data_IF_945838060620
#
_entry.id   IF_945838060620
#
_cell.length_a   1.000
_cell.length_b   1.000
_cell.length_c   1.000
_cell.angle_alpha   90.00
_cell.angle_beta   90.00
_cell.angle_gamma   90.00
#
_symmetry.space_group_name_H-M   'P 1'
#
loop_
_entity.id
_entity.type
_entity.pdbx_description
1 polymer ?
#
# COMPACT_ATOMS: atom_id res chain seq x y z
N UNK A 1 8.89 -21.77 -13.09
CA UNK A 1 9.18 -20.47 -12.80
C UNK A 1 10.45 -20.62 -12.31
N UNK A 2 11.63 -19.90 -13.07
CA UNK A 2 13.18 -20.74 -12.19
C UNK A 2 13.37 -20.19 -10.84
N UNK A 3 13.99 -20.87 -9.62
CA UNK A 3 13.94 -20.68 -8.28
C UNK A 3 14.93 -19.94 -8.23
N UNK A 4 14.97 -18.86 -8.49
CA UNK A 4 16.45 -18.21 -8.06
C UNK A 4 16.68 -18.35 -6.59
N UNK A 5 17.46 -19.64 -6.19
CA UNK A 5 18.14 -19.82 -4.97
C UNK A 5 19.23 -19.01 -4.46
N UNK A 6 19.34 -17.81 -4.23
CA UNK A 6 20.35 -17.52 -3.33
C UNK A 6 21.09 -18.15 -2.64
N UNK A 7 22.78 -17.69 -3.03
CA UNK A 7 22.97 -18.77 -1.65
C UNK A 7 23.24 -18.21 -0.26
N UNK A 8 23.29 -18.69 0.50
CA UNK A 8 22.82 -18.70 2.10
C UNK A 8 23.85 -17.37 2.65
N UNK A 9 23.37 -16.27 2.46
CA UNK A 9 24.50 -15.18 3.31
C UNK A 9 24.21 -15.41 4.90
N UNK A 10 25.94 -15.78 4.90
CA UNK A 10 26.05 -15.74 6.78
C UNK A 10 26.62 -14.38 6.62
N UNK A 11 25.36 -14.13 7.33
CA UNK A 11 25.11 -12.84 8.74
C UNK A 11 25.34 -12.51 9.66
N UNK A 12 26.45 -11.83 10.53
CA UNK A 12 26.93 -11.34 11.43
C UNK A 12 25.81 -11.67 13.08
N UNK A 13 26.24 -12.97 14.00
CA UNK A 13 25.71 -13.03 15.14
C UNK A 13 24.27 -12.08 15.62
N UNK A 14 23.52 -11.98 14.97
CA UNK A 14 21.97 -11.74 16.04
C UNK A 14 21.58 -12.74 16.72
N UNK A 15 21.96 -12.99 17.85
CA UNK A 15 21.77 -13.77 18.71
C UNK A 15 20.48 -14.96 18.08
N UNK A 16 21.13 -15.96 18.42
CA UNK A 16 20.08 -17.46 18.33
C UNK A 16 19.82 -17.86 16.81
N UNK A 17 20.22 -16.87 15.88
CA UNK A 17 20.29 -17.16 14.11
C UNK A 17 21.18 -17.66 13.64
N UNK A 18 21.91 -18.87 13.20
CA UNK A 18 23.03 -18.99 12.70
C UNK A 18 23.09 -19.25 11.09
N UNK A 19 21.81 -19.48 10.44
CA UNK A 19 21.60 -20.15 9.29
C UNK A 19 20.19 -18.67 8.79
N UNK A 20 20.32 -17.91 8.28
CA UNK A 20 19.25 -17.59 7.57
C UNK A 20 19.26 -17.84 5.73
N UNK A 21 17.67 -18.16 5.76
CA UNK A 21 17.77 -18.86 4.40
C UNK A 21 16.83 -17.63 3.84
N UNK A 22 17.45 -17.13 2.82
CA UNK A 22 16.84 -15.73 2.14
C UNK A 22 15.37 -16.41 1.13
N UNK A 23 14.99 -17.24 1.59
CA UNK A 23 14.11 -17.81 0.47
C UNK A 23 12.28 -17.03 1.36
N UNK A 24 11.48 -16.11 1.09
CA UNK A 24 10.70 -15.78 1.39
C UNK A 24 9.51 -16.79 0.89
N UNK A 25 9.21 -17.93 2.22
CA UNK A 25 8.28 -18.78 2.10
C UNK A 25 6.37 -17.79 1.72
N UNK A 26 6.17 -17.77 0.46
CA UNK A 26 5.09 -16.83 0.41
C UNK A 26 3.60 -17.78 0.80
N UNK A 27 3.20 -17.07 1.80
CA UNK A 27 2.18 -17.71 2.66
C UNK A 27 0.78 -17.14 2.34
N UNK A 28 1.23 -16.58 1.46
CA UNK A 28 -0.07 -16.37 0.59
C UNK A 28 -0.85 -17.08 -0.21
N UNK A 29 -2.15 -17.21 -0.15
CA UNK A 29 -3.48 -18.19 -0.62
C UNK A 29 -3.33 -17.20 -1.97
N UNK A 30 -2.74 -17.32 -3.44
CA UNK A 30 -3.45 -16.43 -4.57
C UNK A 30 -4.42 -17.88 -5.20
N UNK A 31 -5.79 -16.92 -5.25
CA UNK A 31 -7.03 -17.53 -5.40
C UNK A 31 -7.02 -16.42 -6.67
N UNK A 32 -7.68 -17.24 -7.80
CA UNK A 32 -7.91 -17.07 -9.10
C UNK A 32 -9.14 -15.83 -9.06
N UNK A 33 -9.38 -14.98 -10.27
CA UNK A 33 -10.56 -14.15 -10.12
C UNK A 33 -11.69 -14.92 -10.32
N UNK A 34 -12.47 -15.85 -10.27
CA UNK A 34 -13.32 -16.39 -10.69
C UNK A 34 -13.50 -17.15 -9.11
N UNK A 35 -12.23 -17.97 -8.47
CA UNK A 35 -12.64 -18.17 -7.22
C UNK A 35 -12.81 -17.19 -6.24
N UNK A 36 -12.02 -15.97 -6.49
CA UNK A 36 -12.52 -14.76 -5.92
C UNK A 36 -13.98 -14.06 -5.52
N UNK A 37 -14.13 -14.31 -6.82
CA UNK A 37 -15.74 -13.54 -7.14
C UNK A 37 -16.84 -14.65 -7.24
N UNK A 38 -16.39 -15.79 -7.06
CA UNK A 38 -17.38 -16.62 -6.41
C UNK A 38 -17.73 -16.80 -5.16
N UNK A 39 -16.06 -16.90 -4.55
CA UNK A 39 -16.49 -16.57 -2.35
C UNK A 39 -16.87 -15.26 -2.36
N UNK A 40 -16.69 -13.85 -2.82
CA UNK A 40 -17.28 -13.27 -3.06
C UNK A 40 -19.09 -13.03 -3.10
N UNK A 41 -19.51 -13.48 -4.22
CA UNK A 41 -21.31 -14.05 -4.35
C UNK A 41 -21.28 -14.31 -3.22
N UNK A 42 -21.02 -15.82 -2.28
CA UNK A 42 -21.10 -16.87 -1.38
C UNK A 42 -21.49 -15.84 0.18
N UNK A 43 -20.39 -14.74 0.45
CA UNK A 43 -19.54 -14.52 1.54
C UNK A 43 -20.54 -12.90 1.93
N UNK A 44 -20.59 -12.28 0.74
CA UNK A 44 -20.90 -11.05 0.64
C UNK A 44 -19.98 -9.80 0.56
N UNK A 45 -18.36 -10.45 1.59
CA UNK A 45 -17.25 -9.78 1.82
C UNK A 45 -16.16 -10.55 1.12
N UNK A 46 -15.49 -9.55 1.03
CA UNK A 46 -13.69 -9.21 0.28
C UNK A 46 -12.69 -10.59 1.34
N UNK A 47 -12.48 -11.15 0.90
CA UNK A 47 -11.36 -12.13 2.03
C UNK A 47 -10.07 -11.61 2.41
N UNK A 48 -9.84 -11.21 3.82
CA UNK A 48 -8.58 -10.57 4.01
C UNK A 48 -7.39 -11.48 4.10
N UNK A 49 -6.73 -10.95 3.91
CA UNK A 49 -5.15 -12.27 4.06
C UNK A 49 -5.52 -12.73 5.92
N UNK A 50 -4.98 -14.17 5.49
CA UNK A 50 -4.74 -15.16 6.47
C UNK A 50 -3.20 -14.42 7.62
N UNK A 51 -3.59 -14.12 8.62
CA UNK A 51 -2.51 -14.32 9.31
C UNK A 51 -0.95 -15.13 9.06
N UNK A 52 -0.01 -14.82 8.73
CA UNK A 52 1.09 -15.66 8.65
C UNK A 52 1.74 -16.20 9.80
N UNK A 53 1.84 -17.27 9.85
CA UNK A 53 3.24 -17.88 10.82
C UNK A 53 4.16 -17.42 10.63
N UNK A 54 4.65 -16.56 11.70
CA UNK A 54 5.96 -15.73 11.37
C UNK A 54 7.23 -16.63 11.99
N UNK A 55 6.43 -17.46 13.07
CA UNK A 55 7.72 -18.87 13.44
C UNK A 55 8.29 -19.28 12.24
N UNK A 56 7.96 -19.96 11.10
CA UNK A 56 8.35 -20.48 10.26
C UNK A 56 9.90 -20.03 9.81
N UNK A 57 9.86 -19.08 9.49
CA UNK A 57 10.77 -18.10 9.23
C UNK A 57 11.23 -17.19 10.30
N UNK A 58 11.66 -17.96 11.15
CA UNK A 58 11.67 -16.23 12.31
C UNK A 58 13.09 -15.48 12.34
N UNK A 59 14.18 -16.46 11.85
CA UNK A 59 15.57 -16.00 11.34
C UNK A 59 15.70 -15.45 10.20
N UNK A 60 14.78 -15.76 9.49
CA UNK A 60 14.80 -14.65 8.16
C UNK A 60 13.76 -13.15 8.27
N UNK A 61 12.84 -13.71 9.23
CA UNK A 61 12.11 -12.26 9.86
C UNK A 61 12.33 -11.21 10.58
N UNK A 62 13.55 -11.37 11.58
CA UNK A 62 14.29 -10.58 12.42
C UNK A 62 15.37 -10.25 12.03
N UNK A 63 15.87 -10.74 10.98
CA UNK A 63 17.01 -10.12 9.79
C UNK A 63 17.08 -9.29 8.80
N UNK A 64 15.43 -9.18 7.98
CA UNK A 64 15.48 -8.64 6.69
C UNK A 64 13.37 -8.76 7.03
N UNK A 65 13.55 -7.68 5.95
CA UNK A 65 12.11 -7.31 5.90
C UNK A 65 11.44 -8.23 4.60
N UNK A 66 10.18 -8.09 4.94
CA UNK A 66 9.36 -8.90 3.46
C UNK A 66 9.16 -8.18 2.73
N UNK A 67 9.15 -8.14 1.32
CA UNK A 67 8.62 -7.41 0.02
C UNK A 67 7.38 -7.20 0.62
N UNK A 68 6.56 -8.39 0.54
CA UNK A 68 4.99 -7.99 0.94
C UNK A 68 4.61 -7.40 2.08
N UNK A 69 5.55 -6.89 3.22
CA UNK A 69 4.90 -6.54 4.74
C UNK A 69 5.01 -7.22 5.60
N UNK A 70 4.82 -8.50 5.29
CA UNK A 70 4.36 -9.75 6.05
C UNK A 70 5.51 -10.16 6.83
N UNK A 71 5.01 -9.96 8.43
CA UNK A 71 5.86 -10.52 9.43
C UNK A 71 6.70 -8.94 9.76
N UNK A 72 6.64 -8.30 8.92
CA UNK A 72 7.44 -7.35 9.22
C UNK A 72 7.03 -6.83 10.77
N UNK A 73 6.04 -6.84 11.57
CA UNK A 73 5.65 -6.68 12.57
C UNK A 73 5.71 -8.29 13.06
N UNK A 74 6.30 -9.04 14.18
CA UNK A 74 6.40 -10.10 15.03
C UNK A 74 5.49 -10.38 15.40
N UNK A 75 4.67 -8.96 16.12
CA UNK A 75 3.31 -9.54 17.00
C UNK A 75 2.25 -9.38 15.87
N UNK A 76 2.19 -8.51 15.38
CA UNK A 76 0.99 -8.51 14.29
C UNK A 76 1.46 -8.59 12.74
N UNK A 77 1.39 -9.97 12.29
CA UNK A 77 2.10 -10.40 11.16
C UNK A 77 1.61 -9.23 9.58
N UNK A 78 -0.13 -9.41 9.95
CA UNK A 78 -0.56 -8.77 8.80
C UNK A 78 -0.29 -6.54 8.37
N UNK A 79 -0.08 -6.27 9.61
CA UNK A 79 -0.37 -4.75 10.19
C UNK A 79 0.75 -4.05 8.80
N UNK A 80 0.32 -3.50 8.04
CA UNK A 80 1.03 -2.86 7.03
C UNK A 80 1.75 -4.18 6.04
N UNK A 81 1.29 -4.96 5.94
CA UNK A 81 1.32 -5.88 4.73
C UNK A 81 0.63 -5.64 3.36
N UNK A 82 0.86 -6.16 2.25
CA UNK A 82 -0.03 -5.90 0.70
C UNK A 82 -1.02 -6.50 0.98
N UNK A 83 -2.59 -6.22 0.22
CA UNK A 83 -2.85 -7.10 0.05
C UNK A 83 -3.96 -6.94 1.53
N UNK A 84 -3.73 -6.26 2.67
CA UNK A 84 -4.62 -5.59 3.88
C UNK A 84 -5.04 -4.78 4.14
N UNK A 85 -6.45 -4.62 4.11
CA UNK A 85 -7.31 -3.54 4.13
C UNK A 85 -6.61 -2.55 5.07
N UNK A 86 -7.18 -0.97 5.27
CA UNK A 86 -6.81 -0.02 5.93
C UNK A 86 -7.39 0.12 6.91
N UNK A 87 -6.63 0.33 8.22
CA UNK A 87 -7.36 0.00 9.48
C UNK A 87 -8.36 1.23 9.34
N UNK A 88 -9.51 1.36 10.02
CA UNK A 88 -10.40 2.13 10.22
C UNK A 88 -10.76 2.77 11.92
N UNK A 89 -10.38 3.77 12.27
CA UNK A 89 -10.50 4.47 13.16
C UNK A 89 -12.23 4.55 13.90
N UNK A 90 -13.08 4.73 12.88
CA UNK A 90 -14.39 3.98 13.44
C UNK A 90 -15.07 3.31 12.56
N UNK A 91 -15.75 2.71 13.07
CA UNK A 91 -16.95 1.67 12.21
C UNK A 91 -17.78 2.17 10.94
N UNK A 92 -17.79 0.82 9.88
CA UNK A 92 -18.35 1.50 8.89
C UNK A 92 -19.89 1.54 9.59
N UNK A 93 -20.58 3.08 8.54
CA UNK A 93 -21.64 3.06 8.72
C UNK A 93 -22.61 2.61 6.85
N UNK A 94 -22.66 1.37 6.89
CA UNK A 94 -23.51 1.18 5.69
C UNK A 94 -24.90 1.50 5.83
N UNK A 95 -26.22 1.37 4.97
CA UNK A 95 -27.45 2.20 4.95
C UNK A 95 -27.74 0.65 5.25
N UNK A 96 -27.67 -0.40 4.80
CA UNK A 96 -27.57 -1.89 5.12
C UNK A 96 -26.69 -2.66 5.67
N UNK A 97 -26.15 -1.98 6.60
CA UNK A 97 -24.84 -2.84 7.19
C UNK A 97 -23.86 -3.68 6.44
N UNK A 98 -24.03 -3.36 5.23
CA UNK A 98 -23.06 -4.49 4.44
C UNK A 98 -22.03 -3.69 3.26
N UNK A 99 -23.01 -3.48 2.50
CA UNK A 99 -22.53 -2.25 1.43
C UNK A 99 -22.64 -1.42 1.07
N UNK A 100 -23.97 -1.06 1.14
CA UNK A 100 -25.37 0.36 0.62
C UNK A 100 -24.16 1.65 0.79
N UNK A 101 -24.63 2.15 0.08
CA UNK A 101 -23.93 3.57 0.39
C UNK A 101 -24.98 4.59 1.26
N UNK A 102 -24.52 5.01 2.14
CA UNK A 102 -24.97 5.78 3.20
C UNK A 102 -26.52 6.79 2.52
N UNK A 103 -27.70 6.81 2.93
CA UNK A 103 -28.69 7.55 2.31
C UNK A 103 -29.17 7.06 0.76
N UNK A 104 -28.35 5.80 0.37
CA UNK A 104 -28.76 5.04 -1.08
C UNK A 104 -30.62 5.10 -0.84
N UNK A 105 -30.59 4.68 0.92
CA UNK A 105 -32.65 4.29 0.81
C UNK A 105 -33.32 5.58 0.97
N UNK A 106 -32.82 6.29 1.63
CA UNK A 106 -33.06 7.84 1.49
C UNK A 106 -33.32 8.60 0.95
N UNK A 107 -32.42 9.00 0.01
CA UNK A 107 -31.78 9.75 -0.88
C UNK A 107 -31.55 11.05 -0.23
N UNK A 108 -30.78 10.86 1.19
CA UNK A 108 -30.93 12.22 1.88
C UNK A 108 -29.44 13.00 1.46
N UNK A 109 -28.65 12.64 0.66
CA UNK A 109 -27.06 12.90 0.44
C UNK A 109 -27.27 13.78 -1.11
N UNK A 110 -26.50 14.86 -0.90
CA UNK A 110 -26.44 15.74 -1.99
C UNK A 110 -25.73 15.03 -2.82
N UNK A 111 -25.81 15.91 -4.27
CA UNK A 111 -24.04 15.25 -5.24
C UNK A 111 -22.84 15.48 -4.34
N UNK A 112 -21.87 14.68 -4.52
CA UNK A 112 -20.61 15.13 -4.36
C UNK A 112 -20.03 16.29 -5.43
N UNK A 113 -20.33 16.09 -6.60
CA UNK A 113 -20.05 17.03 -7.29
C UNK A 113 -20.61 18.46 -7.18
N UNK A 114 -21.63 18.89 -6.56
CA UNK A 114 -22.35 19.96 -6.35
C UNK A 114 -21.86 20.42 -5.01
N UNK A 115 -21.71 19.92 -4.19
CA UNK A 115 -21.21 19.88 -2.75
C UNK A 115 -19.44 20.54 -2.97
N UNK A 116 -18.82 19.44 -3.73
CA UNK A 116 -17.08 19.94 -4.13
C UNK A 116 -17.41 21.77 -4.57
N UNK A 117 -18.07 21.82 -5.68
CA UNK A 117 -18.26 23.28 -6.55
C UNK A 117 -18.63 24.12 -5.38
N UNK A 118 -19.47 23.95 -4.43
CA UNK A 118 -19.80 24.84 -3.86
C UNK A 118 -18.64 25.00 -2.66
N UNK A 119 -17.97 24.60 -1.85
CA UNK A 119 -17.58 23.89 -0.78
C UNK A 119 -15.93 24.54 -1.29
N UNK A 120 -15.65 23.69 -2.03
CA UNK A 120 -14.60 23.83 -2.40
C UNK A 120 -13.62 24.98 -3.72
N UNK A 121 -14.83 25.81 -4.50
CA UNK A 121 -14.57 26.25 -5.55
C UNK A 121 -14.24 27.74 -4.90
N UNK A 122 -12.46 27.91 -4.96
CA UNK A 122 -12.38 29.15 -4.13
C UNK A 122 -10.93 29.50 -5.34
N UNK A 123 -11.46 30.77 -6.05
CA UNK A 123 -10.12 31.48 -6.57
C UNK A 123 -9.27 32.49 -6.46
N UNK A 124 -9.24 32.06 -5.02
CA UNK A 124 -8.49 32.58 -4.09
C UNK A 124 -7.32 32.03 -3.56
N UNK A 125 -5.98 31.99 -4.17
CA UNK A 125 -4.90 31.57 -3.39
C UNK A 125 -4.49 32.15 -2.12
N UNK A 126 -4.55 31.15 -1.27
CA UNK A 126 -4.75 31.11 -0.12
C UNK A 126 -2.81 31.65 0.21
N UNK A 127 -2.81 32.61 0.91
CA UNK A 127 -1.24 32.64 0.91
C UNK A 127 -0.76 32.25 1.91
N UNK A 128 0.25 30.75 1.90
CA UNK A 128 0.88 30.20 3.39
C UNK A 128 2.18 30.44 2.94
N UNK A 129 2.04 30.45 4.50
CA UNK A 129 3.60 30.03 4.72
C UNK A 129 5.06 29.14 4.35
N UNK A 130 4.31 28.15 3.42
CA UNK A 130 5.06 26.53 3.23
C UNK A 130 4.91 27.19 1.84
N UNK A 131 6.45 26.43 1.32
CA UNK A 131 6.61 26.76 -0.14
C UNK A 131 5.59 25.42 -0.82
N UNK A 132 5.67 25.42 -1.95
CA UNK A 132 5.62 24.41 -2.86
C UNK A 132 6.34 23.04 -3.09
N UNK A 133 7.54 23.38 -2.44
CA UNK A 133 8.53 21.65 -1.98
C UNK A 133 7.38 21.27 -0.82
N UNK A 134 7.41 21.74 0.42
CA UNK A 134 6.70 20.89 1.27
C UNK A 134 4.97 20.53 0.80
N UNK A 135 4.43 20.53 -0.13
CA UNK A 135 3.49 20.28 -0.66
C UNK A 135 3.80 18.73 -1.51
N UNK A 136 4.30 18.96 -2.49
CA UNK A 136 5.24 17.90 -2.97
C UNK A 136 5.77 16.78 -2.27
N UNK A 137 6.64 17.30 -1.52
CA UNK A 137 7.47 15.88 -0.47
C UNK A 137 5.81 15.53 0.37
N UNK A 138 4.66 16.32 1.23
CA UNK A 138 3.68 15.54 1.28
C UNK A 138 2.70 14.66 0.54
N UNK A 139 3.26 14.70 -0.87
CA UNK A 139 2.78 13.64 -1.81
C UNK A 139 3.21 12.22 -1.87
N UNK A 140 4.83 12.40 -1.83
CA UNK A 140 5.66 11.61 -1.63
C UNK A 140 5.40 10.84 -0.17
N UNK A 141 5.10 11.14 0.71
CA UNK A 141 5.70 10.77 2.03
C UNK A 141 4.12 10.13 2.32
N UNK A 142 2.76 10.43 1.14
CA UNK A 142 1.61 9.97 1.45
C UNK A 142 1.26 8.52 0.45
N UNK A 143 2.27 7.93 -0.22
CA UNK A 143 2.71 6.98 -0.83
C UNK A 143 1.39 6.51 -1.10
N UNK A 144 0.45 7.31 -2.27
CA UNK A 144 -0.60 7.14 -3.42
C UNK A 144 0.11 6.34 -4.55
N UNK A 145 -0.03 5.29 -4.95
CA UNK A 145 -0.38 4.98 -5.97
C UNK A 145 -1.27 4.88 -7.04
N UNK A 146 -0.59 5.84 -8.24
CA UNK A 146 -2.09 5.70 -9.28
C UNK A 146 -1.53 4.19 -10.26
N UNK A 147 -2.68 3.69 -10.77
CA UNK A 147 -2.34 2.64 -11.96
C UNK A 147 -1.31 2.91 -13.09
N UNK A 148 -1.01 1.80 -12.83
CA UNK A 148 0.42 2.25 -13.75
C UNK A 148 0.36 2.70 -14.82
N UNK A 149 0.91 4.02 -15.86
CA UNK A 149 1.12 4.57 -16.85
C UNK A 149 2.18 4.04 -18.00
N UNK A 150 1.87 2.84 -18.42
CA UNK A 150 2.58 2.60 -19.29
C UNK A 150 3.55 2.90 -21.19
N UNK A 151 2.95 4.48 -20.60
CA UNK A 151 3.52 4.87 -22.17
C UNK A 151 5.11 5.33 -21.74
N UNK A 152 5.99 4.91 -23.24
CA UNK A 152 7.62 5.38 -23.59
C UNK A 152 8.37 6.21 -22.44
N UNK A 153 7.74 7.18 -22.61
CA UNK A 153 7.60 8.71 -21.83
C UNK A 153 7.49 8.68 -20.50
N UNK A 154 7.27 7.90 -19.79
CA UNK A 154 6.62 7.59 -18.71
C UNK A 154 8.29 7.26 -17.79
N UNK A 155 8.49 7.91 -16.63
CA UNK A 155 9.19 8.16 -15.42
C UNK A 155 8.84 6.61 -14.31
N UNK A 156 9.30 5.39 -14.58
CA UNK A 156 8.93 4.17 -13.61
C UNK A 156 9.71 4.53 -12.51
N UNK A 157 8.64 4.97 -11.60
CA UNK A 157 9.34 5.47 -9.92
C UNK A 157 8.48 4.40 -9.44
N UNK A 158 9.05 4.58 -7.65
CA UNK A 158 7.80 4.29 -6.85
C UNK A 158 6.55 4.66 -6.48
N UNK A 159 6.20 5.79 -7.45
CA UNK A 159 5.39 6.46 -7.61
C UNK A 159 4.69 6.73 -8.93
N UNK A 160 3.80 6.81 -9.30
CA UNK A 160 3.75 6.59 -10.91
C UNK A 160 3.44 8.37 -11.20
N UNK A 161 2.70 8.75 -10.33
CA UNK A 161 2.52 10.61 -10.80
C UNK A 161 4.01 11.37 -10.43
N UNK A 162 4.64 11.03 -10.62
CA UNK A 162 6.14 11.42 -11.01
C UNK A 162 6.37 12.46 -12.35
N UNK A 163 5.27 11.21 -12.99
CA UNK A 163 5.62 12.02 -14.41
C UNK A 163 4.55 13.65 -14.53
N UNK A 164 3.93 13.67 -13.98
CA UNK A 164 2.42 14.64 -13.74
C UNK A 164 2.95 15.76 -12.64
N UNK A 165 3.95 15.82 -12.04
CA UNK A 165 4.40 16.44 -10.75
C UNK A 165 5.87 16.63 -10.84
N UNK A 166 6.68 17.89 -11.84
CA UNK A 166 7.93 17.97 -11.78
C UNK A 166 8.80 18.04 -10.41
N UNK A 167 8.23 18.46 -9.37
CA UNK A 167 8.76 18.34 -8.40
C UNK A 167 8.95 16.98 -7.55
N UNK A 168 7.76 16.00 -7.58
CA UNK A 168 7.79 14.31 -7.67
C UNK A 168 9.27 13.99 -8.19
N UNK A 169 9.34 13.95 -9.54
CA UNK A 169 10.34 13.43 -10.47
C UNK A 169 11.88 14.03 -9.55
N UNK A 170 11.66 15.61 -9.46
CA UNK A 170 13.03 15.98 -9.15
C UNK A 170 13.48 15.09 -7.56
N UNK A 171 12.16 14.85 -6.40
CA UNK A 171 12.50 14.31 -5.41
C UNK A 171 13.08 13.01 -5.87
N UNK A 172 12.17 12.20 -6.60
CA UNK A 172 12.59 11.06 -7.02
C UNK A 172 14.30 10.33 -7.30
N UNK A 173 14.36 11.77 -8.55
CA UNK A 173 15.71 11.42 -8.44
C UNK A 173 16.76 12.07 -7.60
N UNK A 174 16.92 12.42 -6.75
CA UNK A 174 17.62 13.07 -5.66
C UNK A 174 17.58 11.88 -4.52
N UNK A 175 16.63 10.63 -4.35
CA UNK A 175 16.72 9.83 -3.54
C UNK A 175 17.45 9.06 -4.17
N UNK A 176 17.27 8.55 -5.85
CA UNK A 176 17.75 7.27 -6.22
C UNK A 176 19.52 8.18 -6.66
N UNK A 177 19.99 8.97 -6.22
CA UNK A 177 21.23 9.55 -6.19
C UNK A 177 21.68 9.21 -5.26
N UNK A 178 20.96 9.93 -4.04
CA UNK A 178 21.51 9.62 -2.61
C UNK A 178 21.47 7.91 -2.18
N UNK A 179 20.79 7.08 -3.20
CA UNK A 179 20.79 5.81 -2.95
C UNK A 179 22.15 4.73 -3.61
N UNK A 180 22.32 5.94 -4.20
CA UNK A 180 23.26 5.03 -5.30
C UNK A 180 25.16 5.94 -5.53
N UNK A 181 24.90 6.48 -4.38
CA UNK A 181 25.98 7.44 -3.77
C UNK A 181 26.79 6.98 -2.76
#
# INVERSE_FOLDING_TARGET
>A
MPIFTAPPMRLFSLGKCTQVVPVEVETRQVFSVAQMRARQQQMGCAEVQIPASCSVNECFHKSFRSIDGTCNNLANPIVGAAFTPFTRLLPSAYDDGINALIGATTRARPNPREVSMFLLSTRRAIGSKSNSMLMQFGQVVNGRTFPPNNRRDSMTVGDDRATIFIGLAAMHTTFLRLHNG
#
